data_IF_612570672287
#
_entry.id   IF_612570672287
#
_cell.length_a   1.000
_cell.length_b   1.000
_cell.length_c   1.000
_cell.angle_alpha   90.00
_cell.angle_beta   90.00
_cell.angle_gamma   90.00
#
_symmetry.space_group_name_H-M   'P 1'
#
loop_
_entity.id
_entity.type
_entity.pdbx_description
1 polymer ?
#
# COMPACT_ATOMS: atom_id res chain seq x y z
N UNK A 1 -5.24 18.83 -1.74
CA UNK A 1 -4.07 17.80 -1.99
C UNK A 1 -3.40 18.56 -2.37
N UNK A 2 -3.21 18.49 -3.85
CA UNK A 2 -2.56 18.90 -4.75
C UNK A 2 -1.25 20.51 -3.37
N UNK A 3 -1.99 21.24 -3.46
CA UNK A 3 -1.35 22.60 -3.11
C UNK A 3 -0.36 22.36 -1.41
N UNK A 4 -1.47 21.22 -0.55
CA UNK A 4 -0.94 20.72 0.41
C UNK A 4 1.24 19.70 0.05
N UNK A 5 0.65 18.87 -0.92
CA UNK A 5 1.51 18.15 -1.33
C UNK A 5 3.00 19.27 -1.74
N UNK A 6 2.94 20.14 -2.40
CA UNK A 6 3.47 21.41 -2.97
C UNK A 6 3.77 22.11 -1.45
N UNK A 7 3.04 22.18 -0.61
CA UNK A 7 3.70 23.09 0.48
C UNK A 7 4.77 22.51 0.97
N UNK A 8 4.31 21.11 1.38
CA UNK A 8 5.40 20.20 2.17
C UNK A 8 6.29 19.43 1.56
N UNK A 9 6.26 19.92 0.04
CA UNK A 9 7.40 18.95 -1.11
C UNK A 9 7.03 17.91 -1.39
N UNK A 10 5.69 16.74 -1.31
CA UNK A 10 5.88 15.38 -1.04
C UNK A 10 5.39 15.22 -2.46
N UNK A 11 6.03 14.23 -2.89
CA UNK A 11 5.10 13.54 -4.14
C UNK A 11 3.45 12.71 -3.71
N UNK A 12 2.72 13.08 -4.43
CA UNK A 12 1.09 12.61 -3.84
C UNK A 12 0.99 11.24 -4.14
N UNK A 13 -0.05 10.78 -3.91
CA UNK A 13 -0.60 9.37 -3.88
C UNK A 13 -1.85 9.42 -4.62
N UNK A 14 -2.75 9.37 -5.28
CA UNK A 14 -4.11 8.92 -5.62
C UNK A 14 -4.78 8.17 -6.64
N UNK A 15 -5.98 7.57 -5.31
CA UNK A 15 -6.68 6.66 -5.95
C UNK A 15 -7.45 7.48 -6.70
N UNK A 16 -7.69 6.74 -7.76
CA UNK A 16 -8.54 6.80 -9.03
C UNK A 16 -10.10 6.22 -8.40
N UNK A 17 -11.16 6.77 -8.21
CA UNK A 17 -12.38 6.05 -8.26
C UNK A 17 -12.90 5.05 -8.46
N UNK A 18 -12.94 3.79 -8.50
CA UNK A 18 -13.43 2.36 -9.53
C UNK A 18 -14.54 2.93 -10.40
N UNK A 19 -15.37 3.84 -10.39
CA UNK A 19 -16.66 4.06 -10.91
C UNK A 19 -16.65 5.63 -11.57
N UNK A 20 -15.50 6.40 -11.54
CA UNK A 20 -15.08 7.34 -12.18
C UNK A 20 -15.32 7.36 -13.49
N UNK A 21 -16.09 8.32 -14.22
CA UNK A 21 -15.90 8.38 -15.87
C UNK A 21 -14.24 8.89 -16.34
N UNK A 22 -14.56 8.74 -17.43
CA UNK A 22 -13.14 8.85 -18.54
C UNK A 22 -12.82 10.76 -18.31
N UNK A 23 -14.28 11.71 -18.36
CA UNK A 23 -13.74 13.14 -18.15
C UNK A 23 -13.73 13.20 -16.49
N UNK A 24 -13.83 12.83 -15.54
CA UNK A 24 -13.82 12.54 -14.04
C UNK A 24 -12.43 12.48 -14.25
N UNK A 25 -11.50 11.74 -14.83
CA UNK A 25 -10.04 11.03 -14.41
C UNK A 25 -9.44 11.88 -15.50
N UNK A 26 -9.60 12.26 -16.27
CA UNK A 26 -9.24 13.28 -17.26
C UNK A 26 -8.80 15.03 -16.65
N UNK A 27 -9.98 15.19 -16.06
CA UNK A 27 -9.73 16.64 -15.51
C UNK A 27 -9.30 16.27 -14.31
N UNK A 28 -9.31 15.64 -13.42
CA UNK A 28 -8.45 15.12 -11.73
C UNK A 28 -6.63 15.24 -12.74
N UNK A 29 -6.81 14.70 -13.82
CA UNK A 29 -5.69 14.19 -13.89
C UNK A 29 -4.19 15.46 -14.28
N UNK A 30 -5.49 16.39 -15.37
CA UNK A 30 -5.37 17.99 -15.82
C UNK A 30 -4.83 18.54 -14.70
N UNK A 31 -5.56 18.62 -14.00
CA UNK A 31 -5.29 19.54 -12.57
C UNK A 31 -4.52 19.44 -11.73
N UNK A 32 -3.79 18.13 -11.65
CA UNK A 32 -2.59 17.36 -10.69
C UNK A 32 -1.35 17.93 -11.98
N UNK A 33 -1.13 17.59 -12.99
CA UNK A 33 -0.39 17.90 -14.26
C UNK A 33 -0.46 19.35 -13.98
N UNK A 34 -0.84 20.58 -14.09
CA UNK A 34 -0.88 21.66 -13.96
C UNK A 34 -0.67 22.64 -12.77
N UNK A 35 -1.14 22.41 -11.80
CA UNK A 35 -0.34 22.16 -10.15
C UNK A 35 0.40 21.65 -9.42
N UNK A 36 0.61 20.50 -9.89
CA UNK A 36 1.66 20.24 -8.56
C UNK A 36 3.54 20.53 -9.52
N UNK A 37 3.52 21.17 -8.32
CA UNK A 37 4.72 21.46 -8.03
C UNK A 37 6.09 20.74 -9.50
N UNK A 38 7.13 21.67 -10.38
CA UNK A 38 7.76 20.73 -11.15
C UNK A 38 8.92 20.34 -10.18
N UNK A 39 9.66 19.45 -10.47
CA UNK A 39 9.89 18.49 -10.42
C UNK A 39 9.75 17.49 -8.95
N UNK A 40 8.50 17.19 -9.24
CA UNK A 40 7.01 16.42 -7.94
C UNK A 40 6.97 15.55 -8.99
N UNK A 41 6.84 14.39 -8.51
CA UNK A 41 5.84 12.93 -9.41
C UNK A 41 4.87 13.00 -8.61
N UNK A 42 3.81 12.44 -9.31
CA UNK A 42 2.58 11.94 -8.72
C UNK A 42 2.47 10.14 -8.75
N UNK A 43 2.00 9.51 -7.97
CA UNK A 43 1.67 8.36 -8.32
C UNK A 43 0.19 7.99 -8.45
N UNK A 44 -0.11 7.02 -9.06
CA UNK A 44 -2.18 6.53 -9.64
C UNK A 44 -2.09 5.40 -9.42
N UNK A 45 -3.32 4.97 -8.54
CA UNK A 45 -3.76 3.95 -8.74
C UNK A 45 -5.67 4.01 -9.07
N UNK A 46 -5.47 2.84 -8.98
CA UNK A 46 -7.07 2.69 -9.68
C UNK A 46 -7.65 1.96 -8.17
N UNK A 47 -8.77 2.65 -7.52
CA UNK A 47 -9.15 2.47 -6.35
C UNK A 47 -7.81 1.98 -5.05
N UNK A 48 -8.70 1.46 -4.31
CA UNK A 48 -7.71 0.62 -3.10
C UNK A 48 -8.13 -0.42 -2.49
N UNK A 49 -7.11 -1.49 -2.57
CA UNK A 49 -7.37 -2.77 -2.30
C UNK A 49 -8.69 -3.32 -3.14
N UNK A 50 -8.71 -3.55 -4.38
CA UNK A 50 -9.65 -4.57 -5.00
C UNK A 50 -9.94 -5.42 -5.08
N UNK A 51 -8.67 -6.32 -4.36
CA UNK A 51 -8.42 -7.95 -4.44
C UNK A 51 -9.15 -8.00 -2.60
N UNK A 52 -9.28 -6.99 -1.85
CA UNK A 52 -10.03 -7.00 0.00
C UNK A 52 -11.03 -7.42 -0.69
N UNK A 53 -11.90 -8.87 -0.40
CA UNK A 53 -13.40 -8.95 -0.14
C UNK A 53 -13.99 -8.07 1.13
N UNK A 54 -13.38 -7.50 1.78
CA UNK A 54 -14.31 -6.64 2.71
C UNK A 54 -14.76 -5.49 2.33
N UNK A 55 -14.19 -4.83 1.37
CA UNK A 55 -14.37 -3.81 0.39
C UNK A 55 -15.37 -4.01 -0.78
N UNK A 56 -17.00 -3.11 -0.44
CA UNK A 56 -17.93 -3.54 -1.72
C UNK A 56 -17.12 -3.14 -3.01
N UNK A 57 -16.13 -2.89 -3.31
CA UNK A 57 -15.75 -2.62 -4.69
C UNK A 57 -14.71 -4.34 -5.12
N UNK A 58 -14.52 -5.00 -4.52
CA UNK A 58 -14.12 -6.26 -4.83
C UNK A 58 -15.22 -7.10 -5.21
N UNK A 59 -16.47 -6.84 -4.79
CA UNK A 59 -17.45 -7.86 -5.42
C UNK A 59 -17.77 -7.15 -6.70
N UNK A 60 -17.93 -5.58 -6.76
CA UNK A 60 -18.41 -5.17 -7.78
C UNK A 60 -17.47 -5.56 -8.89
N UNK A 61 -16.46 -5.64 -8.56
CA UNK A 61 -15.57 -6.40 -9.29
C UNK A 61 -15.12 -7.82 -10.22
N UNK A 62 -15.67 -8.49 -9.51
CA UNK A 62 -15.76 -9.72 -9.17
C UNK A 62 -17.19 -10.23 -10.40
N UNK A 63 -18.24 -9.21 -9.92
CA UNK A 63 -19.50 -8.88 -10.68
C UNK A 63 -19.41 -8.90 -11.91
N UNK A 64 -18.45 -7.61 -12.29
CA UNK A 64 -18.30 -7.03 -13.89
C UNK A 64 -17.20 -8.01 -14.48
N UNK A 65 -16.22 -8.86 -13.47
CA UNK A 65 -15.59 -9.84 -14.50
C UNK A 65 -16.69 -11.04 -14.61
N UNK A 66 -17.56 -10.97 -13.87
CA UNK A 66 -18.13 -12.70 -14.40
C UNK A 66 -19.51 -12.03 -15.52
N UNK A 67 -19.74 -10.94 -15.26
CA UNK A 67 -21.01 -10.59 -16.57
C UNK A 67 -20.33 -10.61 -17.86
N UNK A 68 -18.96 -9.86 -18.03
CA UNK A 68 -17.96 -9.89 -19.08
C UNK A 68 -17.47 -11.07 -19.55
N UNK A 69 -17.95 -11.98 -18.39
CA UNK A 69 -16.70 -13.49 -18.88
C UNK A 69 -15.56 -13.71 -19.33
N UNK A 70 -14.87 -13.09 -18.36
CA UNK A 70 -13.28 -12.94 -18.28
C UNK A 70 -12.85 -15.01 -17.51
N UNK A 71 -11.80 -14.96 -17.91
CA UNK A 71 -11.17 -16.19 -17.42
C UNK A 71 -11.64 -16.92 -15.69
N UNK A 72 -12.76 -18.03 -16.06
CA UNK A 72 -13.01 -18.80 -14.93
C UNK A 72 -12.11 -19.29 -14.35
N UNK A 73 -11.05 -20.03 -14.73
CA UNK A 73 -9.37 -21.16 -14.69
C UNK A 73 -9.15 -20.89 -13.33
N UNK A 74 -9.51 -19.57 -13.15
CA UNK A 74 -9.12 -19.04 -11.40
C UNK A 74 -10.25 -18.49 -10.17
N UNK A 75 -11.42 -18.96 -10.86
CA UNK A 75 -12.56 -18.80 -10.31
C UNK A 75 -13.23 -16.97 -10.60
N UNK A 76 -14.07 -16.77 -9.64
CA UNK A 76 -14.73 -15.56 -9.57
C UNK A 76 -13.75 -14.80 -9.10
N UNK A 77 -12.78 -15.00 -8.10
CA UNK A 77 -11.77 -14.38 -7.49
C UNK A 77 -10.72 -13.52 -8.84
N UNK A 78 -10.28 -14.42 -9.59
CA UNK A 78 -9.37 -14.28 -10.82
C UNK A 78 -10.08 -13.40 -11.76
N UNK A 79 -11.58 -13.87 -12.07
CA UNK A 79 -12.05 -12.69 -13.07
C UNK A 79 -12.32 -11.47 -12.00
N UNK A 80 -12.55 -11.25 -10.44
CA UNK A 80 -12.33 -9.76 -10.25
C UNK A 80 -10.86 -8.80 -10.72
N UNK A 81 -9.96 -9.76 -10.12
CA UNK A 81 -8.16 -9.47 -10.35
C UNK A 81 -7.91 -9.18 -12.16
N UNK A 82 -8.55 -9.81 -12.73
CA UNK A 82 -8.90 -9.58 -14.42
C UNK A 82 -8.97 -8.44 -15.09
N UNK A 83 -10.41 -8.00 -14.08
CA UNK A 83 -11.19 -7.01 -14.27
C UNK A 83 -10.66 -5.99 -13.65
N UNK A 84 -9.56 -5.63 -12.77
CA UNK A 84 -8.95 -4.85 -11.91
C UNK A 84 -7.81 -4.32 -13.25
N UNK A 85 -7.60 -5.97 -13.27
CA UNK A 85 -5.93 -5.33 -14.67
C UNK A 85 -6.55 -4.27 -15.84
N UNK A 86 -7.80 -4.73 -16.28
CA UNK A 86 -8.51 -4.01 -17.81
C UNK A 86 -8.81 -2.63 -17.04
N UNK A 87 -9.44 -2.21 -16.24
CA UNK A 87 -9.72 -1.35 -15.33
C UNK A 87 -8.28 -0.10 -15.26
N UNK A 88 -7.23 -0.72 -14.58
CA UNK A 88 -6.26 -0.47 -14.14
C UNK A 88 -5.43 0.32 -15.99
N UNK A 89 -5.70 -0.48 -16.44
CA UNK A 89 -5.23 -0.05 -18.30
C UNK A 89 -5.63 0.89 -18.41
N UNK A 90 -6.95 1.06 -18.84
CA UNK A 90 -7.81 2.09 -19.56
C UNK A 90 -7.33 3.35 -18.28
N UNK A 91 -7.53 3.77 -17.22
CA UNK A 91 -6.82 4.95 -16.73
C UNK A 91 -5.97 4.85 -16.78
N UNK A 92 -5.20 4.21 -16.48
CA UNK A 92 -3.25 4.53 -16.47
C UNK A 92 -2.90 5.04 -17.99
N UNK A 93 -3.95 4.42 -18.93
CA UNK A 93 -3.92 5.09 -20.23
C UNK A 93 -3.86 6.66 -20.72
N UNK A 94 -5.20 7.34 -19.80
CA UNK A 94 -5.77 8.54 -19.81
C UNK A 94 -5.02 9.26 -19.05
N UNK A 95 -4.14 8.70 -18.01
CA UNK A 95 -3.14 9.86 -17.51
C UNK A 95 -2.23 9.83 -18.40
N UNK A 96 -1.72 9.05 -19.05
CA UNK A 96 -0.50 8.56 -19.58
C UNK A 96 -0.53 10.19 -20.60
N UNK A 97 -2.00 9.85 -21.43
CA UNK A 97 -2.60 10.44 -22.63
C UNK A 97 -2.34 12.00 -21.90
N UNK A 98 -3.08 12.76 -20.79
CA UNK A 98 -3.12 14.23 -20.37
C UNK A 98 -1.26 14.75 -19.76
N UNK A 99 -0.52 13.61 -19.31
CA UNK A 99 0.65 13.71 -19.01
C UNK A 99 1.93 13.74 -20.29
N UNK A 100 1.63 13.85 -21.39
CA UNK A 100 1.91 13.55 -22.80
C UNK A 100 3.22 14.36 -22.64
N UNK A 101 4.55 14.35 -23.29
CA UNK A 101 5.46 14.97 -23.03
C UNK A 101 6.46 15.57 -21.42
N UNK A 102 5.25 14.93 -20.57
CA UNK A 102 5.89 15.36 -19.03
C UNK A 102 5.65 13.72 -18.28
N UNK A 103 5.69 12.43 -19.27
CA UNK A 103 5.23 10.97 -18.40
C UNK A 103 6.08 10.99 -17.05
N UNK A 104 7.65 11.79 -17.36
CA UNK A 104 8.85 11.46 -16.11
C UNK A 104 8.38 11.74 -14.47
N UNK A 105 6.82 12.75 -14.77
CA UNK A 105 6.56 13.30 -13.41
C UNK A 105 5.06 12.34 -13.18
N UNK A 106 5.17 11.08 -13.78
CA UNK A 106 3.77 10.08 -13.53
C UNK A 106 4.47 8.54 -13.49
N UNK A 107 3.39 8.16 -11.89
CA UNK A 107 4.18 7.31 -12.01
C UNK A 107 2.67 5.94 -11.79
N UNK A 108 2.49 5.18 -12.84
CA UNK A 108 1.16 4.54 -12.68
C UNK A 108 1.51 3.16 -12.01
N UNK A 109 0.50 2.71 -11.30
CA UNK A 109 0.76 1.82 -10.29
C UNK A 109 -0.49 0.60 -10.62
N UNK A 110 0.13 -0.39 -10.41
CA UNK A 110 -0.77 -1.46 -10.28
C UNK A 110 -0.31 -2.28 -8.60
N UNK A 111 -1.59 -2.44 -7.73
CA UNK A 111 -1.55 -2.79 -6.77
C UNK A 111 -2.07 -4.76 -6.10
N UNK A 112 -1.82 -5.48 -5.43
CA UNK A 112 -1.91 -6.34 -5.54
C UNK A 112 -1.70 -6.64 -3.76
N UNK A 113 -2.78 -7.98 -3.42
CA UNK A 113 -2.34 -8.15 -1.96
C UNK A 113 -1.03 -8.92 -1.50
N UNK A 114 -0.54 -8.27 -0.92
CA UNK A 114 0.94 -8.85 -0.29
C UNK A 114 1.46 -10.10 -0.14
N UNK A 115 0.53 -11.18 0.59
CA UNK A 115 0.97 -12.25 0.77
C UNK A 115 1.01 -13.24 -0.38
N UNK A 116 0.21 -13.14 -1.26
CA UNK A 116 0.07 -13.48 -2.49
C UNK A 116 0.72 -13.23 -3.83
N UNK A 117 1.83 -13.69 -4.39
CA UNK A 117 2.65 -13.54 -5.57
C UNK A 117 2.24 -13.90 -6.75
N UNK A 118 1.05 -14.84 -6.40
CA UNK A 118 0.56 -15.84 -7.50
C UNK A 118 -0.32 -15.06 -8.05
N UNK A 119 -1.55 -14.11 -7.07
CA UNK A 119 -2.24 -12.69 -7.85
C UNK A 119 -1.63 -11.57 -8.63
N UNK A 120 -0.86 -11.05 -7.94
CA UNK A 120 0.15 -10.22 -8.99
C UNK A 120 0.81 -10.40 -10.07
N UNK A 121 1.44 -11.74 -10.35
CA UNK A 121 1.44 -12.27 -11.42
C UNK A 121 0.55 -12.43 -12.15
N UNK A 122 -0.47 -13.09 -12.21
CA UNK A 122 -1.64 -12.97 -12.81
C UNK A 122 -2.12 -11.27 -13.10
N UNK A 123 -2.39 -10.32 -12.39
CA UNK A 123 -3.20 -8.64 -12.58
C UNK A 123 -1.35 -8.57 -13.42
N UNK A 124 -0.11 -8.34 -13.76
CA UNK A 124 0.64 -7.81 -14.09
C UNK A 124 0.63 -8.57 -15.44
N UNK A 125 0.22 -9.75 -15.67
CA UNK A 125 0.75 -10.92 -16.90
C UNK A 125 -0.66 -10.56 -17.84
N UNK A 126 -1.64 -10.19 -17.22
CA UNK A 126 -2.78 -9.87 -18.16
C UNK A 126 -2.66 -8.91 -18.90
N UNK A 127 -2.90 -9.72 -20.52
CA UNK A 127 -3.01 -8.19 -21.56
C UNK A 127 -1.41 -7.38 -21.29
N UNK A 128 -2.22 -6.53 -21.40
CA UNK A 128 -0.86 -5.23 -21.26
C UNK A 128 -0.91 -3.97 -20.17
N UNK A 129 -1.20 -5.28 -19.11
CA UNK A 129 -1.48 -4.43 -18.06
C UNK A 129 0.31 -3.93 -17.22
N UNK A 130 0.96 -5.14 -17.91
CA UNK A 130 2.67 -4.24 -17.21
C UNK A 130 3.03 -3.37 -18.32
N UNK A 131 3.05 -3.39 -19.60
CA UNK A 131 3.19 -2.24 -19.98
C UNK A 131 2.52 -0.84 -20.31
N UNK A 132 1.24 -0.64 -19.44
CA UNK A 132 0.49 0.16 -18.99
C UNK A 132 1.07 1.12 -17.44
N UNK A 133 1.87 0.38 -16.81
CA UNK A 133 1.90 0.75 -15.45
C UNK A 133 3.82 1.06 -15.13
N UNK A 134 3.93 1.19 -14.37
CA UNK A 134 5.10 1.51 -14.12
C UNK A 134 5.97 0.74 -12.84
N UNK A 135 5.03 0.62 -11.45
CA UNK A 135 5.09 0.05 -10.23
C UNK A 135 3.62 -1.26 -10.36
N UNK A 136 4.13 -2.35 -9.18
CA UNK A 136 3.52 -2.89 -9.04
C UNK A 136 3.91 -2.61 -7.45
N UNK A 137 2.56 -2.29 -6.48
CA UNK A 137 2.67 -1.90 -5.29
C UNK A 137 1.49 -3.13 -4.06
N UNK A 138 2.36 -3.20 -3.09
CA UNK A 138 1.60 -4.41 -1.98
C UNK A 138 1.47 -3.80 -0.68
N UNK A 139 1.23 -4.13 -0.01
CA UNK A 139 0.78 -3.59 1.86
C UNK A 139 1.41 -4.18 2.48
N UNK A 140 3.27 -4.43 3.17
CA UNK A 140 3.68 -5.10 3.39
C UNK A 140 3.23 -4.34 5.22
N UNK A 141 2.37 -5.60 5.96
CA UNK A 141 1.85 -5.16 7.14
C UNK A 141 2.58 -6.83 8.10
N UNK A 142 2.87 -6.38 8.88
CA UNK A 142 2.76 -7.51 10.48
C UNK A 142 1.98 -7.48 10.91
N UNK A 143 1.43 -8.74 11.41
CA UNK A 143 0.07 -8.61 11.95
C UNK A 143 0.22 -9.48 13.26
N UNK A 144 -0.84 -9.02 14.36
CA UNK A 144 -1.07 -10.02 15.05
C UNK A 144 -2.34 -9.51 15.13
N UNK A 145 -3.62 -10.55 14.91
CA UNK A 145 -5.10 -10.45 14.44
C UNK A 145 -5.66 -11.49 16.34
N UNK A 146 -6.46 -10.95 16.27
CA UNK A 146 -7.60 -11.52 17.38
C UNK A 146 -7.65 -13.45 17.37
N UNK A 147 -7.83 -13.73 16.23
CA UNK A 147 -7.78 -15.11 15.43
C UNK A 147 -5.99 -15.79 16.06
N UNK A 148 -4.92 -14.97 16.24
CA UNK A 148 -3.76 -15.32 16.35
C UNK A 148 -3.28 -15.01 18.11
N UNK A 149 -4.00 -14.44 18.62
CA UNK A 149 -3.92 -14.23 19.92
C UNK A 149 -4.35 -15.28 20.71
N UNK A 150 -3.86 -16.11 21.65
CA UNK A 150 -3.51 -17.22 22.34
C UNK A 150 -3.45 -16.99 23.98
N UNK A 151 -3.11 -15.74 24.58
CA UNK A 151 -2.69 -15.43 25.66
C UNK A 151 -1.05 -14.97 25.79
N UNK A 152 -0.33 -14.49 24.65
CA UNK A 152 0.49 -14.26 24.58
C UNK A 152 0.73 -12.65 25.70
N UNK A 153 1.92 -12.50 26.01
CA UNK A 153 2.72 -11.69 27.35
C UNK A 153 2.72 -10.69 26.22
N UNK A 154 3.18 -9.26 26.86
CA UNK A 154 3.57 -8.49 26.02
C UNK A 154 4.90 -8.45 25.89
N UNK A 155 5.99 -9.28 25.99
CA UNK A 155 7.13 -9.52 25.98
C UNK A 155 7.21 -10.91 25.08
N UNK A 156 6.15 -11.34 25.20
CA UNK A 156 6.33 -12.24 23.75
C UNK A 156 5.75 -11.94 22.76
N UNK A 157 4.87 -11.15 22.73
CA UNK A 157 4.22 -9.80 21.64
C UNK A 157 5.59 -9.58 20.84
N UNK A 158 6.06 -8.58 21.56
CA UNK A 158 7.00 -7.61 21.19
C UNK A 158 8.75 -8.17 20.83
N UNK A 159 8.81 -9.22 21.34
CA UNK A 159 10.73 -9.99 21.37
C UNK A 159 10.32 -11.18 20.30
N UNK A 160 9.18 -11.58 20.17
CA UNK A 160 9.32 -13.01 19.32
C UNK A 160 8.07 -13.15 18.39
N UNK A 161 6.92 -12.52 18.41
CA UNK A 161 5.94 -12.56 17.67
C UNK A 161 5.96 -11.79 16.41
N UNK A 162 5.95 -10.29 16.73
CA UNK A 162 6.24 -9.11 15.80
C UNK A 162 7.70 -9.52 14.90
N UNK A 163 8.60 -9.64 15.60
CA UNK A 163 9.47 -10.19 14.55
C UNK A 163 9.54 -11.11 13.86
N UNK A 164 8.97 -12.42 13.91
CA UNK A 164 8.58 -13.01 13.01
C UNK A 164 7.69 -12.66 11.72
N UNK A 165 6.81 -11.93 12.64
CA UNK A 165 5.81 -11.28 11.62
C UNK A 165 6.68 -10.37 10.53
N UNK A 166 7.30 -10.01 11.01
CA UNK A 166 8.24 -8.79 10.14
C UNK A 166 9.19 -9.71 9.15
N UNK A 167 9.96 -11.05 9.82
CA UNK A 167 10.58 -11.86 8.70
C UNK A 167 9.71 -12.48 7.57
N UNK A 168 8.27 -12.90 8.05
CA UNK A 168 7.24 -13.44 7.07
C UNK A 168 7.14 -12.67 6.38
N UNK A 169 6.47 -10.97 6.47
CA UNK A 169 6.11 -9.72 5.41
C UNK A 169 7.80 -9.75 4.38
N UNK A 170 8.87 -9.94 5.02
CA UNK A 170 10.08 -9.42 3.84
C UNK A 170 10.31 -10.38 3.17
N UNK A 171 9.72 -11.79 3.59
CA UNK A 171 9.70 -12.83 2.83
C UNK A 171 9.04 -12.81 1.72
N UNK A 172 7.40 -12.32 2.08
CA UNK A 172 6.45 -11.86 0.99
C UNK A 172 6.81 -10.66 -0.11
N UNK A 173 7.53 -9.66 0.94
CA UNK A 173 8.48 -8.64 -0.01
C UNK A 173 9.65 -9.22 -1.16
N UNK A 174 9.98 -10.29 -1.12
CA UNK A 174 11.30 -10.69 -1.73
C UNK A 174 10.62 -11.40 -3.12
N UNK A 175 9.37 -12.04 -2.67
CA UNK A 175 8.70 -12.90 -3.66
C UNK A 175 7.96 -11.88 -4.71
N UNK A 176 7.59 -11.07 -4.09
CA UNK A 176 6.86 -9.64 -5.17
C UNK A 176 7.67 -9.61 -5.72
N UNK A 177 8.75 -8.66 -5.40
CA UNK A 177 9.72 -8.16 -5.66
C UNK A 177 10.23 -8.60 -7.52
N UNK A 178 10.77 -9.98 -6.57
CA UNK A 178 10.79 -11.29 -8.13
C UNK A 178 9.80 -11.02 -9.34
N UNK A 179 8.09 -10.96 -8.71
CA UNK A 179 7.07 -10.92 -9.99
C UNK A 179 7.26 -9.93 -10.39
N UNK A 180 7.89 -8.16 -9.87
CA UNK A 180 7.69 -7.29 -10.52
C UNK A 180 9.15 -7.08 -11.53
N UNK A 181 9.92 -7.71 -11.11
CA UNK A 181 11.17 -7.75 -11.97
C UNK A 181 10.89 -8.73 -13.03
N UNK A 182 10.04 -9.48 -12.99
CA UNK A 182 9.72 -10.43 -13.77
C UNK A 182 9.35 -9.52 -15.25
N UNK A 183 8.63 -8.56 -14.72
CA UNK A 183 7.67 -7.67 -15.99
C UNK A 183 8.67 -6.15 -16.27
N UNK A 184 10.13 -6.19 -15.50
CA UNK A 184 10.13 -5.27 -15.89
C UNK A 184 9.80 -3.70 -14.96
N UNK A 185 9.05 -4.22 -13.54
CA UNK A 185 8.79 -3.20 -12.82
C UNK A 185 9.40 -2.77 -11.69
N UNK A 186 8.73 -1.59 -11.34
CA UNK A 186 9.28 -1.24 -9.79
C UNK A 186 8.69 -2.04 -8.58
N UNK A 187 8.97 -2.04 -7.32
CA UNK A 187 8.35 -3.30 -6.51
C UNK A 187 8.63 -1.68 -5.00
N UNK A 188 7.14 -0.97 -5.22
CA UNK A 188 7.21 -0.31 -3.71
C UNK A 188 5.73 -0.57 -3.01
N UNK A 189 5.39 -0.22 -1.96
CA UNK A 189 4.35 0.13 -0.98
C UNK A 189 3.42 0.96 -0.59
N UNK A 190 2.28 0.66 -1.14
CA UNK A 190 1.21 1.60 -0.86
C UNK A 190 0.71 1.87 0.46
N UNK A 191 1.09 1.07 1.32
CA UNK A 191 0.89 1.12 2.49
C UNK A 191 1.40 -0.05 3.04
N UNK A 192 1.78 0.26 5.04
CA UNK A 192 2.61 -0.84 6.04
C UNK A 192 3.03 -1.02 6.87
N UNK A 193 3.39 -1.49 7.67
CA UNK A 193 3.85 -1.24 9.07
C UNK A 193 2.99 -2.43 10.01
N UNK A 194 3.04 -2.06 10.93
CA UNK A 194 2.08 -2.72 12.57
C UNK A 194 0.77 -3.20 11.96
N UNK A 195 0.00 -4.49 12.12
CA UNK A 195 -1.25 -4.41 12.25
C UNK A 195 -1.86 -5.62 13.22
N UNK A 196 -1.68 -4.70 14.74
CA UNK A 196 -1.95 -5.71 15.55
C UNK A 196 -3.22 -4.66 15.64
N UNK A 197 -4.14 -6.16 15.62
CA UNK A 197 -5.62 -6.14 15.76
C UNK A 197 -6.28 -6.73 16.92
N UNK A 198 -6.72 -6.58 18.22
CA UNK A 198 -7.37 -6.65 18.99
C UNK A 198 -8.41 -6.19 19.73
N UNK A 199 -9.55 -6.50 18.86
CA UNK A 199 -11.04 -5.85 19.58
C UNK A 199 -11.19 -6.41 21.04
N UNK A 200 -10.66 -7.44 21.36
CA UNK A 200 -11.19 -8.01 22.64
C UNK A 200 -10.20 -8.04 23.72
N UNK A 201 -8.95 -6.72 23.43
CA UNK A 201 -7.73 -6.63 24.04
C UNK A 201 -6.92 -5.75 23.93
N UNK A 202 -7.68 -4.20 23.93
CA UNK A 202 -6.99 -2.82 23.44
C UNK A 202 -6.12 -2.22 24.33
N UNK A 203 -6.45 -3.03 25.89
CA UNK A 203 -5.56 -3.25 26.90
C UNK A 203 -3.93 -2.99 26.35
N UNK A 204 -3.88 -4.53 25.81
CA UNK A 204 -2.63 -4.61 25.32
C UNK A 204 -2.00 -3.48 24.01
N UNK A 205 -3.21 -3.61 23.08
CA UNK A 205 -3.05 -3.15 22.02
C UNK A 205 -1.98 -1.38 22.30
N UNK A 206 -2.88 -0.95 23.62
CA UNK A 206 -1.83 0.44 24.23
C UNK A 206 -0.81 0.07 24.85
N UNK A 207 -0.58 -1.23 25.25
CA UNK A 207 0.80 -1.02 25.59
C UNK A 207 1.78 -1.66 24.69
N UNK A 208 1.52 -2.11 23.56
CA UNK A 208 2.39 -2.31 22.16
C UNK A 208 2.66 -1.12 21.48
N UNK A 209 1.66 -0.78 21.47
CA UNK A 209 2.02 0.69 20.40
C UNK A 209 2.74 1.56 20.91
N UNK A 210 3.02 1.74 22.60
CA UNK A 210 3.64 3.08 23.29
C UNK A 210 4.78 1.86 24.09
N UNK A 211 5.27 1.18 23.63
CA UNK A 211 6.70 0.20 23.98
C UNK A 211 7.19 0.51 23.48
N UNK A 212 8.54 0.61 23.80
CA UNK A 212 10.25 1.42 23.29
C UNK A 212 10.46 0.64 22.21
N UNK A 213 10.17 -0.66 22.66
CA UNK A 213 10.69 -1.41 21.30
C UNK A 213 10.18 -1.76 20.14
N UNK A 214 8.74 -0.78 20.07
CA UNK A 214 8.25 -0.91 18.83
C UNK A 214 9.01 -0.01 17.99
N UNK A 215 10.18 1.20 18.33
CA UNK A 215 11.13 1.80 17.42
C UNK A 215 11.74 0.90 16.99
N UNK A 216 12.55 -0.14 17.58
CA UNK A 216 13.48 -1.29 17.23
C UNK A 216 12.53 -2.24 15.86
N UNK A 217 11.67 -2.30 15.95
CA UNK A 217 10.43 -3.05 15.15
C UNK A 217 10.42 -2.00 13.64
N UNK A 218 10.20 -0.78 14.26
CA UNK A 218 9.48 0.00 12.48
C UNK A 218 11.43 -0.01 12.19
N UNK A 219 12.53 0.68 12.70
CA UNK A 219 13.75 1.11 12.42
C UNK A 219 14.30 -0.52 11.62
N UNK A 220 13.72 -1.65 12.09
CA UNK A 220 14.49 -2.83 11.35
C UNK A 220 13.86 -2.99 10.24
N UNK A 221 12.11 -3.55 10.54
CA UNK A 221 11.52 -3.35 8.99
C UNK A 221 11.83 -2.58 8.24
N UNK A 222 11.68 -0.86 8.24
CA UNK A 222 12.18 0.02 7.27
C UNK A 222 13.50 -0.29 6.69
N UNK A 223 14.39 -0.54 7.05
CA UNK A 223 15.86 -0.91 6.58
C UNK A 223 15.73 -2.48 6.01
N UNK A 224 15.06 -3.32 6.55
CA UNK A 224 14.97 -4.48 5.78
C UNK A 224 14.36 -4.05 4.41
N UNK A 225 13.29 -3.12 4.28
CA UNK A 225 12.49 -2.93 3.27
C UNK A 225 13.52 -1.84 2.19
N UNK A 226 14.45 -1.10 2.63
CA UNK A 226 15.47 -0.45 1.82
C UNK A 226 16.40 -1.11 1.13
N UNK A 227 16.79 -2.22 1.96
CA UNK A 227 17.86 -3.24 1.79
C UNK A 227 17.28 -4.52 0.51
N UNK A 228 15.92 -4.87 0.69
CA UNK A 228 15.24 -5.20 -0.35
C UNK A 228 15.03 -5.21 -1.47
N UNK A 229 13.55 -4.08 -1.22
CA UNK A 229 13.10 -3.30 -2.43
C UNK A 229 14.09 -2.01 -3.10
N UNK A 230 14.15 -1.25 -1.78
CA UNK A 230 15.17 0.11 -2.07
C UNK A 230 14.34 1.41 -2.90
N UNK A 231 13.13 0.82 -2.79
CA UNK A 231 11.86 1.92 -3.00
C UNK A 231 11.32 2.38 -2.20
N UNK A 232 10.00 3.13 -2.44
CA UNK A 232 8.79 3.78 -1.57
C UNK A 232 7.96 2.88 -1.14
N UNK A 233 8.17 3.25 0.26
CA UNK A 233 7.18 2.17 1.37
C UNK A 233 6.51 3.62 1.59
N UNK A 234 5.36 3.69 1.43
CA UNK A 234 4.05 4.34 2.20
C UNK A 234 4.02 3.63 3.88
N UNK A 235 3.81 4.53 4.73
CA UNK A 235 3.42 3.86 6.06
C UNK A 235 1.88 4.34 5.93
N UNK A 236 0.68 3.94 6.38
CA UNK A 236 -0.67 3.16 6.26
C UNK A 236 -1.51 5.03 6.99
N UNK A 237 -0.96 5.52 8.27
CA UNK A 237 -1.36 6.01 8.86
C UNK A 237 -0.44 7.30 9.52
N UNK A 238 -0.12 8.50 9.34
CA UNK A 238 0.86 9.62 9.85
C UNK A 238 0.33 9.95 11.48
N UNK A 239 -1.14 9.92 11.86
CA UNK A 239 -1.39 9.78 13.05
C UNK A 239 -2.76 9.44 13.01
N UNK A 240 -3.71 8.64 14.32
CA UNK A 240 -4.66 8.14 14.51
C UNK A 240 -5.05 7.43 15.87
N UNK A 241 -5.74 7.46 16.54
CA UNK A 241 -6.01 6.81 17.97
C UNK A 241 -5.82 5.51 18.45
N UNK A 242 -5.45 5.04 19.03
CA UNK A 242 -5.55 3.84 19.59
C UNK A 242 -7.26 3.71 20.65
N UNK A 243 -7.09 2.31 19.91
CA UNK A 243 -8.64 1.91 20.33
C UNK A 243 -8.19 0.09 20.07
N UNK A 244 -9.26 -0.58 19.00
CA UNK A 244 -8.72 -2.09 18.62
C UNK A 244 -7.78 -2.58 17.90
N UNK A 245 -7.06 -1.44 17.16
CA UNK A 245 -6.07 -1.28 16.53
C UNK A 245 -5.59 0.57 17.00
N UNK A 246 -4.18 0.36 16.44
CA UNK A 246 -2.89 1.41 16.49
C UNK A 246 -2.27 1.89 15.29
N UNK A 247 -3.08 2.09 14.44
CA UNK A 247 -2.53 2.18 12.61
C UNK A 247 -1.30 3.70 12.80
N UNK A 248 -1.82 4.81 13.29
CA UNK A 248 -0.72 6.11 13.15
C UNK A 248 0.17 6.48 13.73
N UNK A 249 1.33 6.53 13.21
CA UNK A 249 2.66 6.63 13.62
C UNK A 249 2.98 7.60 14.80
N UNK A 250 1.93 8.98 15.23
CA UNK A 250 1.09 8.97 16.55
C UNK A 250 0.16 9.00 16.49
N UNK A 251 -0.58 9.24 17.84
CA UNK A 251 -1.48 9.09 18.46
C UNK A 251 -2.68 9.86 18.02
N UNK A 252 -1.83 11.42 18.51
CA UNK A 252 -2.81 12.58 17.79
C UNK A 252 -1.88 13.59 17.54
N UNK A 253 -2.16 14.80 16.60
CA UNK A 253 -1.09 15.87 16.16
C UNK A 253 -0.32 16.36 17.17
N UNK A 254 1.06 16.52 16.94
CA UNK A 254 1.93 17.13 17.72
C UNK A 254 2.43 16.22 18.83
N UNK A 255 2.05 15.00 18.92
CA UNK A 255 2.59 14.00 19.96
C UNK A 255 4.09 14.14 19.78
N UNK A 256 4.88 14.11 21.34
CA UNK A 256 6.02 14.33 22.05
C UNK A 256 7.04 13.03 20.86
N UNK A 257 7.67 13.37 20.23
CA UNK A 257 8.39 11.98 19.40
C UNK A 257 9.01 11.61 20.81
N UNK A 258 9.87 11.77 21.92
CA UNK A 258 10.01 10.98 23.27
C UNK A 258 8.58 10.30 23.25
N UNK A 259 7.58 9.83 22.89
CA UNK A 259 6.21 9.50 23.72
C UNK A 259 5.61 8.42 22.10
N UNK A 260 6.70 9.07 20.76
CA UNK A 260 5.98 8.38 19.90
C UNK A 260 6.91 7.64 18.84
N UNK A 261 7.31 6.06 19.42
CA UNK A 261 8.36 5.19 18.67
C UNK A 261 8.63 4.93 17.33
N UNK A 262 7.05 4.95 16.84
CA UNK A 262 6.98 4.49 15.95
C UNK A 262 7.35 5.68 14.87
N UNK A 263 7.15 7.22 14.89
CA UNK A 263 7.27 8.32 14.58
C UNK A 263 8.88 8.65 14.68
N UNK A 264 8.96 8.56 15.78
CA UNK A 264 10.93 8.04 15.73
C UNK A 264 11.83 7.44 15.00
N UNK A 265 11.43 6.38 15.20
CA UNK A 265 12.19 5.58 13.70
C UNK A 265 11.94 5.75 12.40
N UNK A 266 10.88 6.51 11.85
CA UNK A 266 10.78 6.74 10.67
C UNK A 266 11.51 8.24 10.51
N UNK A 267 11.46 9.01 11.40
CA UNK A 267 12.44 10.40 11.43
C UNK A 267 13.70 10.10 11.44
N UNK A 268 14.15 8.85 11.86
CA UNK A 268 15.86 9.18 11.87
C UNK A 268 15.95 7.81 10.45
N UNK A 269 15.21 7.58 10.04
CA UNK A 269 15.42 6.94 8.73
C UNK A 269 15.57 7.35 7.29
N UNK A 270 14.63 8.87 7.54
CA UNK A 270 14.82 9.73 6.77
C UNK A 270 16.06 10.39 6.41
N UNK A 271 16.75 10.69 7.62
CA UNK A 271 17.80 11.28 7.69
C UNK A 271 19.38 10.91 7.31
N UNK A 272 19.35 9.66 6.93
CA UNK A 272 20.54 8.89 6.33
C UNK A 272 20.14 8.27 4.89
#
# INVERSE_FOLDING_TARGET
MVAFANQVGADPWFCMPWNADDDYVTRFAAYVRDNLAAGRHVYVELSNEVWNGSYPVAKQAQNEGIAEGLDASHGAYGQALERYAEKTQHVMQIWSKVFAGQTSRLVRVAAGQHVSPFWTDLILGYRNTSQSVDALATAPYWALHQSDYTGQSLDEVMNTYLPAQIAASMNWATQQKAVAQKYGKRFIAYEGGQDVLLPNNKALVAQVERDPRMRSLYTSFIKQWRDSSGDTLALFALWGPIDSAGYGLVEYPQQPLSAAPKMTAVRASMAN
#
